data_IF_948762483589
#
_entry.id   IF_948762483589
#
_cell.length_a   1.000
_cell.length_b   1.000
_cell.length_c   1.000
_cell.angle_alpha   90.00
_cell.angle_beta   90.00
_cell.angle_gamma   90.00
#
_symmetry.space_group_name_H-M   'P 1'
#
loop_
_entity.id
_entity.type
_entity.pdbx_description
1 polymer ?
#
# COMPACT_ATOMS: atom_id res chain seq x y z
N UNK A 1 17.34 6.84 -20.41
CA UNK A 1 15.99 7.63 -20.73
C UNK A 1 15.92 9.02 -20.82
N UNK A 2 16.68 9.61 -20.71
CA UNK A 2 16.78 11.34 -20.33
C UNK A 2 16.59 11.96 -22.04
N UNK A 3 16.91 11.02 -23.27
CA UNK A 3 16.96 11.16 -24.40
C UNK A 3 15.52 10.25 -25.48
N UNK A 4 15.49 9.49 -24.93
CA UNK A 4 14.26 9.02 -25.63
C UNK A 4 12.71 9.68 -26.34
N UNK A 5 12.41 10.90 -25.75
CA UNK A 5 11.80 11.70 -26.26
C UNK A 5 12.08 12.82 -27.04
N UNK A 6 13.17 13.34 -26.86
CA UNK A 6 14.41 14.31 -27.67
C UNK A 6 13.81 14.59 -28.83
N UNK A 7 13.74 15.16 -29.50
CA UNK A 7 13.30 16.56 -29.15
C UNK A 7 11.61 17.03 -28.53
N UNK A 8 11.17 16.16 -28.66
CA UNK A 8 9.48 16.56 -28.45
C UNK A 8 9.51 17.40 -27.00
N UNK A 9 9.54 16.10 -25.75
CA UNK A 9 9.30 16.22 -24.65
C UNK A 9 10.39 16.53 -23.81
N UNK A 10 10.58 17.37 -23.00
CA UNK A 10 11.20 17.14 -21.18
C UNK A 10 11.35 16.73 -20.40
N UNK A 11 11.86 16.37 -19.01
CA UNK A 11 11.09 15.81 -18.05
C UNK A 11 10.15 16.58 -17.21
N UNK A 12 10.20 17.99 -17.45
CA UNK A 12 9.56 18.83 -17.10
C UNK A 12 7.81 18.23 -17.76
N UNK A 13 7.55 18.44 -18.86
CA UNK A 13 6.27 17.80 -19.37
C UNK A 13 5.54 16.67 -19.11
N UNK A 14 6.50 15.29 -18.80
CA UNK A 14 6.50 14.22 -18.45
C UNK A 14 5.69 14.29 -17.05
N UNK A 15 6.10 15.45 -15.84
CA UNK A 15 5.77 15.14 -15.02
C UNK A 15 4.43 15.94 -14.62
N UNK A 16 3.91 16.87 -15.84
CA UNK A 16 2.99 17.84 -16.13
C UNK A 16 1.73 17.34 -16.72
N UNK A 17 1.57 15.49 -16.49
CA UNK A 17 0.78 14.89 -17.16
C UNK A 17 -0.59 14.65 -16.47
N UNK A 18 -1.92 15.15 -16.63
CA UNK A 18 -2.64 14.58 -16.24
C UNK A 18 -3.23 13.46 -16.00
N UNK A 19 -4.11 13.48 -14.82
CA UNK A 19 -4.87 11.85 -14.50
C UNK A 19 -4.94 11.19 -16.26
N UNK A 20 -4.77 10.22 -15.93
CA UNK A 20 -4.96 9.32 -16.97
C UNK A 20 -4.38 9.06 -18.36
N UNK A 21 -3.39 10.28 -18.58
CA UNK A 21 -2.51 11.06 -19.78
C UNK A 21 -1.22 10.47 -19.72
N UNK A 22 -0.93 9.87 -21.26
CA UNK A 22 0.47 9.86 -21.25
C UNK A 22 1.41 9.86 -22.51
N UNK A 23 2.49 9.83 -22.97
CA UNK A 23 2.93 9.89 -23.89
C UNK A 23 3.48 8.59 -24.32
N UNK A 24 3.59 8.11 -25.23
CA UNK A 24 4.29 6.84 -26.20
C UNK A 24 4.63 7.09 -27.19
N UNK A 25 6.04 6.10 -27.37
CA UNK A 25 6.76 6.39 -28.62
C UNK A 25 6.73 4.37 -28.69
N UNK A 26 6.62 4.36 -29.89
CA UNK A 26 6.38 2.92 -30.64
C UNK A 26 7.19 2.63 -31.86
N UNK A 27 7.76 1.43 -32.01
CA UNK A 27 7.73 1.07 -33.32
C UNK A 27 6.76 0.65 -34.14
N UNK A 28 6.96 1.13 -35.29
CA UNK A 28 5.54 0.55 -35.92
C UNK A 28 6.46 -0.20 -37.33
N UNK A 29 6.11 -1.71 -37.77
CA UNK A 29 6.75 -1.72 -39.14
C UNK A 29 8.20 -2.32 -38.96
N UNK A 30 8.81 -2.12 -37.86
CA UNK A 30 10.48 -1.85 -37.37
C UNK A 30 10.70 -0.22 -37.30
N UNK A 31 10.37 0.95 -38.01
CA UNK A 31 10.53 1.83 -37.52
C UNK A 31 9.75 2.72 -36.05
N UNK A 32 11.01 3.81 -35.83
CA UNK A 32 10.72 4.29 -34.46
C UNK A 32 9.85 5.52 -35.02
N UNK A 33 8.76 5.77 -34.35
CA UNK A 33 7.69 6.81 -34.93
C UNK A 33 7.80 8.01 -33.74
N UNK A 34 7.51 9.13 -33.97
CA UNK A 34 7.42 10.18 -33.26
C UNK A 34 6.10 10.29 -32.11
N UNK A 35 6.96 10.57 -31.05
CA UNK A 35 6.44 10.28 -29.82
C UNK A 35 4.58 10.99 -29.86
N UNK A 36 3.64 10.36 -29.03
CA UNK A 36 2.25 11.23 -29.31
C UNK A 36 1.20 10.52 -28.32
N UNK A 37 1.07 11.79 -27.97
CA UNK A 37 0.06 12.15 -26.62
C UNK A 37 -0.91 10.90 -26.60
N UNK A 38 -1.61 10.40 -25.50
CA UNK A 38 -2.64 8.99 -25.47
C UNK A 38 -2.99 9.13 -23.92
N UNK A 39 -4.24 8.76 -24.24
CA UNK A 39 -5.24 8.39 -22.62
C UNK A 39 -5.57 7.23 -22.71
N UNK A 40 -5.25 6.44 -21.09
CA UNK A 40 -5.73 5.57 -20.68
C UNK A 40 -7.09 5.44 -20.54
N UNK A 41 -7.31 3.27 -21.55
CA UNK A 41 -8.94 3.72 -21.26
C UNK A 41 -9.70 3.83 -19.61
N UNK A 42 -10.86 4.78 -20.14
CA UNK A 42 -11.97 4.53 -18.83
C UNK A 42 -12.47 3.27 -18.38
N UNK A 43 -12.03 2.81 -17.39
CA UNK A 43 -12.76 1.16 -17.03
C UNK A 43 -13.90 1.79 -16.01
N UNK A 44 -15.18 1.65 -15.67
CA UNK A 44 -16.05 2.14 -14.54
C UNK A 44 -15.27 1.76 -13.38
N UNK A 45 -15.63 2.82 -12.05
CA UNK A 45 -15.45 2.02 -11.12
C UNK A 45 -16.57 0.12 -10.28
N UNK A 46 -15.78 -0.70 -9.95
CA UNK A 46 -16.58 -1.77 -9.67
C UNK A 46 -17.62 -1.17 -8.72
N UNK A 47 -18.59 -1.59 -9.24
CA UNK A 47 -20.23 -1.65 -8.51
C UNK A 47 -19.49 -2.20 -6.73
N UNK A 48 -19.50 -1.91 -5.79
CA UNK A 48 -19.30 -1.94 -4.66
C UNK A 48 -20.46 -2.78 -4.02
N UNK A 49 -20.57 -3.96 -3.60
CA UNK A 49 -21.87 -4.60 -2.55
C UNK A 49 -21.37 -4.45 -1.26
N UNK A 50 -22.23 -3.59 -0.63
CA UNK A 50 -21.92 -3.20 1.06
C UNK A 50 -22.11 -4.32 1.89
N UNK A 51 -22.68 -5.44 1.46
CA UNK A 51 -23.14 -6.68 1.94
C UNK A 51 -21.96 -7.52 2.37
N UNK A 52 -21.16 -7.46 1.01
CA UNK A 52 -19.73 -8.12 0.94
C UNK A 52 -18.57 -7.45 1.87
N UNK A 53 -18.85 -5.92 2.44
CA UNK A 53 -18.15 -5.22 3.23
C UNK A 53 -18.29 -6.06 4.39
N UNK A 54 -19.65 -5.80 4.82
CA UNK A 54 -19.67 -6.50 5.93
C UNK A 54 -19.54 -8.25 6.20
N UNK A 55 -19.10 -9.27 5.33
CA UNK A 55 -18.80 -10.19 5.26
C UNK A 55 -16.91 -10.51 5.25
N UNK A 56 -16.21 -9.36 4.65
CA UNK A 56 -14.97 -9.13 5.05
C UNK A 56 -14.49 -8.26 6.44
N UNK A 57 -15.20 -7.56 6.96
CA UNK A 57 -15.02 -7.58 8.73
C UNK A 57 -15.24 -8.73 9.54
N UNK A 58 -16.44 -9.67 8.86
CA UNK A 58 -16.59 -10.63 9.94
C UNK A 58 -15.33 -11.35 9.57
N UNK A 59 -14.99 -12.03 8.36
CA UNK A 59 -13.59 -13.09 8.21
C UNK A 59 -12.59 -12.31 8.88
N UNK A 60 -12.21 -11.35 8.96
CA UNK A 60 -11.15 -10.67 9.64
C UNK A 60 -11.16 -10.53 11.12
N UNK A 61 -12.57 -10.47 11.73
CA UNK A 61 -12.53 -10.01 13.10
C UNK A 61 -12.52 -11.67 13.55
N UNK A 62 -12.90 -12.85 12.60
CA UNK A 62 -12.75 -14.09 13.20
C UNK A 62 -11.13 -15.10 13.05
N UNK A 63 -10.32 -14.08 12.50
CA UNK A 63 -9.05 -14.79 11.74
C UNK A 63 -8.37 -14.05 13.08
N UNK A 64 -8.88 -12.86 12.88
CA UNK A 64 -7.60 -11.31 13.62
C UNK A 64 -7.89 -10.65 15.18
N UNK A 65 -9.31 -10.99 15.28
CA UNK A 65 -9.46 -10.64 16.88
C UNK A 65 -9.24 -11.65 17.38
N UNK A 66 -9.39 -11.12 19.20
CA UNK A 66 -9.16 -12.01 20.14
C UNK A 66 -10.06 -11.72 21.00
N UNK A 67 -10.45 -12.65 21.94
CA UNK A 67 -11.51 -12.22 22.87
C UNK A 67 -11.03 -11.39 24.05
N UNK A 68 -11.89 -10.25 24.33
CA UNK A 68 -11.63 -9.29 25.73
C UNK A 68 -10.91 -10.37 26.48
N UNK A 69 -11.47 -11.42 27.19
CA UNK A 69 -10.68 -11.97 28.35
C UNK A 69 -9.54 -12.23 27.83
N UNK A 70 -8.92 -12.90 26.57
CA UNK A 70 -7.71 -13.72 26.81
C UNK A 70 -6.97 -12.14 26.26
N UNK A 71 -7.31 -10.83 25.84
CA UNK A 71 -6.73 -10.33 25.64
C UNK A 71 -6.31 -9.49 27.18
N UNK A 72 -7.15 -9.67 28.14
CA UNK A 72 -6.84 -8.69 29.75
C UNK A 72 -5.75 -10.09 30.37
N UNK A 73 -5.77 -11.33 30.19
CA UNK A 73 -4.92 -12.69 30.36
C UNK A 73 -3.75 -12.12 30.19
N UNK A 74 -3.33 -11.80 28.35
CA UNK A 74 -2.29 -11.74 28.32
C UNK A 74 -1.39 -10.92 28.72
N UNK A 75 -2.11 -9.23 28.96
CA UNK A 75 -1.67 -7.97 29.68
C UNK A 75 -1.64 -8.54 30.63
N UNK A 76 -2.32 -9.30 31.92
CA UNK A 76 -1.84 -9.36 33.31
C UNK A 76 -0.68 -10.25 33.18
N UNK A 77 -0.30 -11.05 32.21
CA UNK A 77 0.43 -11.90 32.28
C UNK A 77 1.72 -11.27 32.11
N UNK A 78 1.46 -10.34 30.76
CA UNK A 78 2.71 -9.41 30.50
C UNK A 78 3.73 -8.50 32.04
N UNK A 79 2.29 -8.16 32.89
CA UNK A 79 2.54 -7.05 33.67
C UNK A 79 3.37 -7.46 34.69
N UNK A 80 2.45 -9.15 35.41
CA UNK A 80 3.50 -9.61 36.06
C UNK A 80 5.12 -9.76 36.05
N UNK A 81 5.17 -10.31 34.42
CA UNK A 81 6.59 -10.66 33.97
C UNK A 81 7.61 -9.50 34.09
N UNK A 82 6.96 -8.26 33.60
CA UNK A 82 7.64 -6.45 34.13
C UNK A 82 7.72 -6.71 35.63
N UNK A 83 6.80 -6.83 36.21
CA UNK A 83 7.10 -6.45 37.77
C UNK A 83 7.83 -7.17 38.10
N UNK A 84 8.45 -8.74 37.89
CA UNK A 84 9.17 -9.65 38.28
C UNK A 84 10.63 -9.39 37.73
N UNK A 85 10.69 -8.42 36.71
CA UNK A 85 11.98 -7.91 36.13
C UNK A 85 12.62 -6.82 36.53
N UNK A 86 11.51 -5.59 37.15
CA UNK A 86 11.88 -5.09 37.66
C UNK A 86 12.25 -5.03 39.64
N UNK A 87 11.60 -5.98 39.81
CA UNK A 87 12.09 -6.85 41.69
C UNK A 87 13.32 -7.56 41.44
N UNK A 88 13.94 -8.14 40.57
CA UNK A 88 15.03 -8.64 39.83
C UNK A 88 16.20 -7.69 39.73
N UNK A 89 15.85 -6.82 38.87
CA UNK A 89 16.90 -6.07 38.90
C UNK A 89 17.26 -4.74 39.53
N UNK A 90 16.70 -4.59 40.62
CA UNK A 90 17.04 -3.61 42.45
C UNK A 90 17.41 -4.55 42.79
N UNK A 91 17.55 -6.11 43.22
CA UNK A 91 18.37 -6.73 44.43
C UNK A 91 20.19 -6.18 43.56
N UNK A 92 21.07 -5.77 44.49
CA UNK A 92 22.44 -5.11 44.57
C UNK A 92 23.24 -6.39 43.90
N UNK A 93 23.67 -6.03 42.50
CA UNK A 93 24.79 -6.78 42.60
C UNK A 93 25.80 -6.66 43.61
N UNK A 94 25.98 -8.06 43.93
CA UNK A 94 27.08 -8.28 44.79
C UNK A 94 28.64 -7.95 44.75
#
# INVERSE_FOLDING_TARGET
>A
MKHQFSPFLEAYDLSNLNMREFYCKMLVQGQVKDPFSLKSCYTPDPKINRELITELYKISRSKYSRSLAEAKKVVEEKQADVIKKIEDFNEPII
#
